data_IF_802427689915
#
_entry.id   IF_802427689915
#
_cell.length_a   1.000
_cell.length_b   1.000
_cell.length_c   1.000
_cell.angle_alpha   90.00
_cell.angle_beta   90.00
_cell.angle_gamma   90.00
#
_symmetry.space_group_name_H-M   'P 1'
#
loop_
_entity.id
_entity.type
_entity.pdbx_description
1 polymer ?
#
# COMPACT_ATOMS: atom_id res chain seq x y z
N UNK A 1 2.73 -7.33 15.09
CA UNK A 1 3.44 -6.94 14.39
C UNK A 1 2.31 -7.96 13.00
N UNK A 2 2.84 -6.82 12.08
CA UNK A 2 2.48 -7.17 10.81
C UNK A 2 2.56 -8.51 10.17
N UNK A 3 2.08 -9.66 9.80
CA UNK A 3 1.90 -10.69 8.96
C UNK A 3 3.06 -10.44 7.73
N UNK A 4 3.68 -10.77 7.50
CA UNK A 4 4.70 -10.75 5.93
C UNK A 4 4.94 -12.23 4.92
N UNK A 5 5.82 -11.80 3.98
CA UNK A 5 5.26 -13.07 3.34
C UNK A 5 4.59 -14.04 2.96
N UNK A 6 2.95 -13.00 2.82
CA UNK A 6 1.84 -14.28 2.34
C UNK A 6 1.63 -13.73 0.97
N UNK A 7 1.34 -14.76 0.35
CA UNK A 7 0.56 -14.64 -1.06
C UNK A 7 -1.13 -13.53 -1.58
N UNK A 8 -1.41 -13.40 -2.15
CA UNK A 8 -2.48 -12.60 -2.15
C UNK A 8 -3.60 -13.20 -1.74
N UNK A 9 -3.69 -15.19 -2.25
CA UNK A 9 -4.75 -15.42 -2.32
C UNK A 9 -4.48 -15.96 -0.44
N UNK A 10 -3.75 -16.31 0.26
CA UNK A 10 -3.65 -16.23 1.48
C UNK A 10 -4.56 -14.86 2.01
N UNK A 11 -3.88 -13.73 1.59
CA UNK A 11 -4.37 -12.36 2.03
C UNK A 11 -6.12 -12.07 1.84
N UNK A 12 -6.54 -12.77 0.53
CA UNK A 12 -7.75 -13.15 0.63
C UNK A 12 -8.57 -14.15 0.97
N UNK A 13 -8.42 -15.12 1.39
CA UNK A 13 -8.85 -16.23 1.96
C UNK A 13 -8.84 -15.96 3.48
N UNK A 14 -7.97 -15.67 4.19
CA UNK A 14 -7.94 -15.07 5.84
C UNK A 14 -9.29 -13.45 5.26
N UNK A 15 -8.69 -12.61 4.61
CA UNK A 15 -10.11 -11.32 4.66
C UNK A 15 -11.25 -12.04 4.53
N UNK A 16 -11.74 -13.29 3.60
CA UNK A 16 -12.77 -13.41 3.76
C UNK A 16 -13.46 -14.48 4.74
N UNK A 17 -12.40 -15.28 5.52
CA UNK A 17 -12.62 -16.14 6.88
C UNK A 17 -13.07 -15.45 7.92
N UNK A 18 -12.54 -14.12 7.64
CA UNK A 18 -12.45 -12.99 8.76
C UNK A 18 -14.01 -11.88 8.71
N UNK A 19 -14.53 -12.57 7.55
CA UNK A 19 -15.85 -11.79 7.31
C UNK A 19 -15.60 -10.66 6.42
N UNK A 20 -14.86 -10.28 5.98
CA UNK A 20 -14.06 -9.09 5.34
C UNK A 20 -13.69 -9.26 3.94
N UNK A 21 -12.96 -8.33 2.95
CA UNK A 21 -12.39 -8.55 1.89
C UNK A 21 -11.09 -7.77 2.11
N UNK A 22 -10.39 -7.82 0.80
CA UNK A 22 -9.37 -7.06 0.61
C UNK A 22 -9.56 -5.65 0.32
N UNK A 23 -9.03 -4.55 0.37
CA UNK A 23 -9.63 -3.19 -0.11
C UNK A 23 -8.83 -3.17 -1.70
N UNK A 24 -9.69 -2.45 -3.06
CA UNK A 24 -9.44 -1.48 -3.96
C UNK A 24 -7.79 -1.11 -3.83
N UNK A 25 -6.69 -0.77 -4.82
CA UNK A 25 -6.00 0.07 -4.46
C UNK A 25 -6.48 2.13 -4.71
N UNK A 26 -8.16 1.88 -5.16
CA UNK A 26 -8.60 3.09 -5.37
C UNK A 26 -8.97 3.72 -3.16
N UNK A 27 -9.73 2.53 -3.13
CA UNK A 27 -10.20 2.55 -1.51
C UNK A 27 -8.56 2.77 -0.53
N UNK A 28 -7.87 1.68 -0.85
CA UNK A 28 -6.51 2.13 -0.47
C UNK A 28 -6.13 3.42 -0.27
N UNK A 29 -5.84 4.05 -1.59
CA UNK A 29 -5.31 5.05 -2.00
C UNK A 29 -6.00 6.42 -1.33
N UNK A 30 -7.37 6.27 -0.99
CA UNK A 30 -8.11 7.26 -0.59
C UNK A 30 -8.08 7.33 1.15
N UNK A 31 -7.99 6.13 1.74
CA UNK A 31 -7.97 5.90 3.16
C UNK A 31 -6.17 6.18 3.62
N UNK A 32 -5.17 6.47 2.63
CA UNK A 32 -4.14 6.61 2.90
C UNK A 32 -3.64 8.67 2.52
N UNK A 33 -4.82 9.16 1.31
CA UNK A 33 -4.49 10.07 0.83
C UNK A 33 -5.10 11.53 1.27
N UNK A 34 -6.88 10.77 1.52
CA UNK A 34 -7.70 11.94 1.06
C UNK A 34 -7.97 12.59 2.63
N UNK A 35 -8.04 14.02 2.37
CA UNK A 35 -8.82 15.13 3.91
C UNK A 35 -10.25 15.59 3.48
N UNK A 36 -11.07 14.86 4.26
CA UNK A 36 -12.23 15.58 4.39
C UNK A 36 -12.31 16.78 4.61
N UNK A 37 -11.89 17.94 5.62
CA UNK A 37 -12.07 19.06 5.57
C UNK A 37 -11.57 19.87 4.62
N UNK A 38 -10.12 19.95 4.00
CA UNK A 38 -9.54 20.36 2.62
C UNK A 38 -9.82 19.98 1.23
N UNK A 39 -10.87 18.48 1.29
CA UNK A 39 -11.01 18.32 0.75
C UNK A 39 -10.46 17.95 -1.21
N UNK A 40 -8.78 17.80 -0.35
CA UNK A 40 -7.50 17.81 -1.36
C UNK A 40 -7.08 16.28 -0.92
N UNK A 41 -6.38 15.61 -1.71
CA UNK A 41 -4.87 14.51 -1.76
C UNK A 41 -3.96 15.25 -0.71
N UNK A 42 -3.62 14.87 0.32
CA UNK A 42 -2.36 15.28 1.06
C UNK A 42 -1.02 14.17 0.26
N UNK A 43 0.04 14.87 0.43
CA UNK A 43 1.16 14.19 -0.49
C UNK A 43 1.45 12.74 0.38
N UNK A 44 1.53 12.74 1.77
CA UNK A 44 1.42 11.27 2.62
C UNK A 44 0.58 11.67 3.35
N UNK A 45 -0.04 10.58 4.41
CA UNK A 45 -1.22 10.05 5.09
C UNK A 45 -0.95 11.55 6.03
N UNK A 46 0.17 11.54 7.09
CA UNK A 46 0.12 12.78 7.54
C UNK A 46 0.38 13.99 7.05
N UNK A 47 0.51 14.49 5.61
CA UNK A 47 0.50 15.65 5.37
C UNK A 47 1.48 15.71 4.27
N UNK A 48 2.25 17.22 4.43
CA UNK A 48 3.59 17.69 3.26
C UNK A 48 4.93 16.97 3.75
N UNK A 49 4.75 17.26 5.43
CA UNK A 49 6.16 16.98 5.55
C UNK A 49 6.87 15.57 4.89
N UNK A 50 7.75 16.01 4.51
CA UNK A 50 8.73 14.64 4.14
C UNK A 50 8.62 13.09 5.55
N UNK A 51 8.57 12.25 4.91
CA UNK A 51 9.24 10.98 6.02
C UNK A 51 9.99 11.28 6.79
N UNK A 52 9.97 11.05 7.97
CA UNK A 52 10.49 11.02 9.41
C UNK A 52 10.51 10.43 9.99
N UNK A 53 11.24 9.51 11.04
CA UNK A 53 11.53 8.09 11.89
C UNK A 53 10.00 7.91 13.02
N UNK A 54 9.23 9.32 13.33
CA UNK A 54 8.11 9.15 13.72
C UNK A 54 6.82 8.71 12.92
N UNK A 55 7.20 8.77 11.84
CA UNK A 55 5.84 8.91 10.70
C UNK A 55 5.98 7.15 10.06
N UNK A 56 7.06 6.64 9.72
CA UNK A 56 7.00 4.90 9.14
C UNK A 56 7.92 4.63 9.61
N UNK A 57 8.13 3.50 9.17
CA UNK A 57 9.23 2.65 9.10
C UNK A 57 9.33 2.76 7.59
N UNK A 58 10.64 2.76 7.09
CA UNK A 58 11.30 3.02 6.01
C UNK A 58 12.90 2.53 5.97
N UNK A 59 13.30 2.49 4.86
CA UNK A 59 15.04 2.67 4.14
C UNK A 59 15.55 1.41 5.38
N UNK A 60 15.37 0.26 5.70
CA UNK A 60 15.74 -0.79 6.02
C UNK A 60 16.55 -0.84 7.94
N UNK A 61 15.67 0.40 8.11
CA UNK A 61 15.97 0.59 9.76
C UNK A 61 16.11 -0.58 10.53
N UNK A 62 14.98 -1.04 10.51
CA UNK A 62 14.85 -2.22 11.68
C UNK A 62 14.28 -3.51 10.79
N UNK A 63 14.94 -3.73 10.03
CA UNK A 63 15.20 -5.12 9.15
C UNK A 63 13.60 -6.06 9.70
N UNK A 64 12.57 -5.18 9.63
CA UNK A 64 11.23 -5.80 10.05
C UNK A 64 10.04 -5.10 9.87
N UNK A 65 8.85 -5.46 10.12
CA UNK A 65 7.78 -4.58 10.41
C UNK A 65 7.82 -4.47 11.75
N UNK A 66 7.41 -3.22 11.89
CA UNK A 66 6.95 -2.51 13.80
C UNK A 66 5.65 -3.25 13.94
N UNK A 67 5.83 -3.18 15.32
CA UNK A 67 4.49 -3.24 15.60
C UNK A 67 3.00 -2.03 14.89
N UNK A 68 2.29 -2.61 15.45
CA UNK A 68 0.65 -2.10 14.47
C UNK A 68 0.69 -1.35 15.48
N UNK A 69 0.41 0.34 15.25
CA UNK A 69 0.35 1.74 16.54
C UNK A 69 1.91 2.31 16.20
N UNK A 70 2.93 1.90 16.08
CA UNK A 70 3.85 2.42 16.93
C UNK A 70 4.21 3.65 15.95
N UNK A 71 3.68 4.21 15.22
CA UNK A 71 4.34 5.44 14.48
C UNK A 71 2.28 6.24 14.06
N UNK A 72 2.66 6.69 15.58
CA UNK A 72 0.60 7.55 15.66
C UNK A 72 0.64 8.98 15.21
N UNK A 73 1.89 9.36 14.74
CA UNK A 73 2.24 10.55 13.66
C UNK A 73 2.16 10.03 12.67
N UNK A 74 2.02 9.27 12.04
CA UNK A 74 2.15 9.01 10.79
C UNK A 74 0.82 8.17 10.15
N UNK A 75 -0.29 8.38 10.82
CA UNK A 75 -1.71 8.42 10.78
C UNK A 75 -2.71 8.94 9.59
N UNK A 76 -3.13 8.47 8.59
CA UNK A 76 -3.90 9.21 7.77
C UNK A 76 -5.24 9.75 8.38
N UNK A 77 -5.84 11.03 7.87
CA UNK A 77 -7.01 11.52 8.16
C UNK A 77 -7.74 10.37 8.81
N UNK A 78 -7.80 9.21 8.06
CA UNK A 78 -9.29 8.40 9.03
C UNK A 78 -8.81 7.67 9.83
N UNK A 79 -7.10 7.88 10.42
CA UNK A 79 -6.95 7.27 11.30
C UNK A 79 -5.88 6.23 11.12
N UNK A 80 -6.23 5.68 9.64
CA UNK A 80 -5.15 4.56 9.25
C UNK A 80 -4.08 4.33 10.08
N UNK A 81 -3.39 3.66 10.85
CA UNK A 81 -2.04 3.55 10.65
C UNK A 81 -1.20 2.62 10.21
N UNK A 82 -0.20 3.23 10.14
CA UNK A 82 1.03 2.51 8.72
C UNK A 82 0.64 2.02 7.29
N UNK A 83 0.11 3.20 6.87
CA UNK A 83 -0.57 3.14 5.23
C UNK A 83 0.84 3.30 4.82
N UNK A 84 2.08 4.08 5.56
CA UNK A 84 3.51 3.90 4.65
C UNK A 84 4.76 3.13 5.70
N UNK A 85 5.12 2.62 4.83
CA UNK A 85 6.46 1.25 5.04
C UNK A 85 5.96 0.09 5.53
N UNK A 86 6.79 -0.40 6.81
CA UNK A 86 6.65 -1.73 7.61
C UNK A 86 6.33 -2.91 6.15
N UNK A 87 5.02 -3.13 5.84
CA UNK A 87 4.44 -4.09 4.53
C UNK A 87 3.62 -3.66 3.25
N UNK A 88 4.70 -3.75 2.45
CA UNK A 88 3.73 -3.88 1.03
C UNK A 88 2.17 -4.78 1.14
N UNK A 89 1.45 -3.72 1.16
CA UNK A 89 -0.32 -4.50 1.22
C UNK A 89 -1.03 -4.97 -0.01
N UNK A 90 -1.46 -5.86 0.57
CA UNK A 90 -2.26 -6.42 -1.12
C UNK A 90 -3.30 -5.85 -1.43
N UNK A 91 -4.14 -5.48 -2.50
CA UNK A 91 -5.10 -5.20 -3.09
C UNK A 91 -6.05 -5.97 -3.75
N UNK A 92 -6.91 -6.03 -3.68
CA UNK A 92 -8.71 -6.78 -4.87
C UNK A 92 -7.88 -5.99 -6.03
N UNK A 93 -7.69 -5.12 -6.28
CA UNK A 93 -7.46 -4.60 -7.74
C UNK A 93 -6.22 -5.49 -8.78
N UNK A 94 -6.63 -5.51 -10.22
CA UNK A 94 -5.86 -5.74 -11.17
C UNK A 94 -4.93 -4.44 -11.55
N UNK A 95 -3.71 -4.93 -12.01
CA UNK A 95 -2.75 -3.83 -12.50
C UNK A 95 -3.05 -3.53 -13.83
N UNK A 96 -3.90 -2.26 -13.85
CA UNK A 96 -4.42 -1.78 -15.18
C UNK A 96 -4.07 -0.13 -15.03
N UNK A 97 -4.08 0.06 -16.58
CA UNK A 97 -3.92 1.70 -16.85
C UNK A 97 -4.91 2.51 -16.24
N UNK A 98 -4.66 3.57 -15.47
CA UNK A 98 -5.74 4.74 -15.29
C UNK A 98 -6.27 5.46 -16.36
N UNK A 99 -7.36 6.33 -16.93
CA UNK A 99 -7.49 6.59 -17.97
C UNK A 99 -6.53 8.11 -17.90
N UNK A 100 -6.67 8.23 -19.49
CA UNK A 100 -5.81 8.51 -19.59
C UNK A 100 -4.02 8.42 -19.45
N UNK A 101 -3.87 7.04 -19.42
CA UNK A 101 -2.27 6.61 -19.07
C UNK A 101 -1.57 7.22 -20.42
N UNK A 102 -0.39 7.45 -20.07
CA UNK A 102 0.49 7.46 -21.69
C UNK A 102 2.20 7.09 -20.74
N UNK A 103 2.26 6.35 -21.21
CA UNK A 103 3.93 6.07 -20.72
C UNK A 103 4.97 6.72 -21.02
N UNK A 104 5.54 7.04 -20.13
CA UNK A 104 6.60 7.92 -20.20
C UNK A 104 8.25 7.59 -19.00
N UNK A 105 9.22 7.51 -19.72
CA UNK A 105 9.93 8.06 -20.35
C UNK A 105 10.11 6.09 -20.92
N UNK A 106 9.70 5.05 -20.23
CA UNK A 106 9.57 3.73 -20.40
C UNK A 106 8.57 3.05 -20.19
N UNK A 107 7.96 2.90 -20.79
CA UNK A 107 6.79 1.94 -21.30
C UNK A 107 6.67 0.70 -20.72
N UNK A 108 8.06 -0.29 -21.16
CA UNK A 108 7.85 -1.42 -20.33
C UNK A 108 7.94 -1.96 -18.66
N UNK A 109 8.52 -0.53 -18.55
CA UNK A 109 8.14 -0.63 -16.87
C UNK A 109 6.34 -0.41 -15.95
N UNK A 110 5.78 -0.25 -16.77
CA UNK A 110 4.09 -0.81 -16.53
C UNK A 110 3.50 -1.27 -17.84
N UNK A 111 3.23 -1.13 -18.82
CA UNK A 111 2.22 -1.91 -19.79
C UNK A 111 2.58 -3.11 -20.01
N UNK A 112 3.19 -3.82 -20.03
CA UNK A 112 3.69 -5.25 -20.30
C UNK A 112 3.01 -5.77 -19.23
N UNK A 113 2.88 -5.09 -17.95
CA UNK A 113 2.13 -6.06 -16.80
C UNK A 113 0.72 -5.61 -16.35
N UNK A 114 0.23 -4.38 -17.63
CA UNK A 114 -1.26 -4.46 -17.41
C UNK A 114 -2.02 -6.05 -17.79
N UNK A 115 -2.86 -6.04 -16.86
CA UNK A 115 -4.03 -7.29 -16.82
C UNK A 115 -4.44 -7.61 -15.74
N UNK A 116 -5.50 -9.09 -15.83
CA UNK A 116 -5.68 -9.66 -14.98
C UNK A 116 -4.94 -10.83 -13.78
N UNK A 117 -3.08 -10.81 -14.51
CA UNK A 117 -1.66 -11.70 -13.92
C UNK A 117 -1.36 -11.28 -13.04
N UNK A 118 -1.79 -9.77 -12.63
CA UNK A 118 -1.10 -9.32 -11.66
C UNK A 118 -1.75 -8.23 -10.55
N UNK A 119 -1.24 -8.48 -9.29
CA UNK A 119 -2.06 -7.84 -8.33
C UNK A 119 -2.38 -6.78 -8.03
N UNK A 120 -2.40 -5.46 -7.42
CA UNK A 120 -1.60 -4.05 -6.86
C UNK A 120 -1.55 -4.65 -5.25
N UNK A 121 -0.15 -3.98 -4.82
CA UNK A 121 0.35 -3.50 -3.88
C UNK A 121 0.65 -2.13 -3.62
N UNK A 122 0.47 -1.79 -2.24
CA UNK A 122 0.51 -0.20 -1.74
C UNK A 122 1.12 0.05 -0.68
N UNK A 123 1.62 0.85 -0.07
CA UNK A 123 2.19 1.89 0.67
C UNK A 123 3.91 1.03 1.10
N UNK A 124 4.29 0.60 0.30
CA UNK A 124 5.52 0.38 0.88
C UNK A 124 5.73 -0.26 1.87
N UNK A 125 7.12 -0.85 1.91
CA UNK A 125 7.73 -1.28 2.89
C UNK A 125 8.40 -1.27 3.84
N UNK A 126 9.06 -1.81 5.11
CA UNK A 126 10.28 -1.62 5.99
C UNK A 126 11.59 -1.18 5.20
N UNK A 127 11.78 -2.03 3.62
CA UNK A 127 12.60 -2.15 3.25
C UNK A 127 12.58 -0.66 2.07
N UNK A 128 11.40 0.20 1.68
CA UNK A 128 11.29 1.03 0.99
C UNK A 128 12.04 1.49 1.09
N UNK A 129 12.90 2.63 0.28
CA UNK A 129 13.73 3.71 0.24
C UNK A 129 12.77 5.10 0.31
N UNK A 130 12.77 6.32 0.93
CA UNK A 130 11.70 7.08 1.68
C UNK A 130 11.58 8.05 -0.05
N UNK A 131 12.31 8.20 -0.75
CA UNK A 131 12.35 9.13 -2.14
C UNK A 131 11.37 8.30 -3.19
N UNK A 132 11.04 6.48 -3.30
CA UNK A 132 10.21 5.72 -3.95
C UNK A 132 8.97 6.19 -2.75
N UNK A 133 8.92 6.41 -1.69
CA UNK A 133 7.36 6.29 -0.91
C UNK A 133 6.42 7.34 -1.45
N UNK A 134 5.13 7.19 -1.47
CA UNK A 134 3.78 8.13 -2.42
C UNK A 134 3.18 6.99 -2.20
N UNK A 135 1.83 8.09 -1.61
CA UNK A 135 0.31 7.83 -1.68
C UNK A 135 -0.04 7.21 -2.82
N UNK A 136 0.32 7.27 -3.85
CA UNK A 136 0.25 7.26 -5.47
C UNK A 136 1.05 5.54 -6.03
N UNK A 137 2.19 5.49 -5.16
CA UNK A 137 3.30 4.69 -6.08
C UNK A 137 2.70 3.21 -6.03
N UNK A 138 2.29 2.21 -6.99
CA UNK A 138 1.98 0.65 -7.45
C UNK A 138 2.52 0.36 -7.49
N UNK A 139 2.85 -0.70 -6.31
CA UNK A 139 3.42 -1.58 -6.96
C UNK A 139 2.70 -3.11 -7.36
N UNK A 140 3.05 -3.71 -8.11
CA UNK A 140 2.47 -5.59 -8.50
C UNK A 140 3.74 -6.40 -8.70
N UNK A 141 3.02 -7.69 -8.51
CA UNK A 141 3.23 -9.37 -8.46
C UNK A 141 2.44 -9.93 -8.85
N UNK A 142 2.74 -11.30 -8.92
CA UNK A 142 1.85 -12.10 -9.31
C UNK A 142 1.16 -12.78 -7.92
N UNK A 143 0.08 -13.08 -8.37
CA UNK A 143 -0.80 -13.10 -6.69
C UNK A 143 -0.30 -14.81 -6.17
N UNK A 144 0.52 -15.30 -6.37
CA UNK A 144 0.92 -16.86 -5.91
C UNK A 144 2.77 -16.10 -5.48
N UNK A 145 2.67 -15.21 -5.88
CA UNK A 145 4.47 -14.40 -4.86
C UNK A 145 4.53 -14.23 -3.09
N UNK A 146 5.31 -14.41 -2.43
CA UNK A 146 5.29 -14.24 -1.28
C UNK A 146 6.74 -13.85 -0.68
N UNK A 147 7.77 -14.37 -1.46
CA UNK A 147 8.77 -13.85 -1.07
C UNK A 147 9.16 -12.34 -0.95
N UNK A 148 8.43 -11.70 -1.47
CA UNK A 148 8.22 -10.25 -1.39
C UNK A 148 7.70 -9.51 -0.13
N UNK A 149 7.91 -8.82 0.73
CA UNK A 149 7.96 -8.01 1.86
C UNK A 149 6.48 -7.40 2.01
N UNK A 150 5.63 -8.56 1.45
CA UNK A 150 3.87 -8.35 1.22
C UNK A 150 3.25 -8.94 2.79
N UNK A 151 2.41 -8.13 3.09
CA UNK A 151 1.33 -8.34 3.86
C UNK A 151 -0.37 -7.84 3.33
N UNK A 152 -1.15 -7.77 3.88
CA UNK A 152 -2.23 -7.25 3.66
C UNK A 152 -2.93 -6.38 4.69
N UNK A 153 -4.04 -5.53 4.77
CA UNK A 153 -5.10 -4.99 5.29
C UNK A 153 -6.47 -5.51 4.49
N UNK A 154 -7.90 -5.52 5.72
CA UNK A 154 -9.07 -5.54 5.60
C UNK A 154 -9.54 -4.62 5.31
N UNK A 155 -10.73 -4.54 4.60
CA UNK A 155 -11.68 -3.67 4.56
C UNK A 155 -13.36 -4.54 4.11
N UNK A 156 -14.15 -3.68 4.80
CA UNK A 156 -15.41 -4.07 4.97
C UNK A 156 -16.48 -3.06 3.92
N UNK A 157 -17.64 -3.81 3.40
CA UNK A 157 -18.15 -2.65 2.87
C UNK A 157 -19.53 -1.90 3.99
N UNK A 158 -19.95 -0.51 3.66
CA UNK A 158 -20.43 -0.29 5.00
C UNK A 158 -22.05 -0.71 5.58
#
# INVERSE_FOLDING_TARGET
>A
RPVIHVSWYEAEAYARWAGKRLPTEAEWEKAAAWDLETRVARRFPWGDNPPGDDHANLDQRTCGPAPVGAYPRGRSFFGCHQMMGDVWEWTASDFAPYPGFEAFPYPEYSEVHFGRGYRVLRGGSWATRPIAIRNTFRNWDLPQRRQIFAGFRCAADA
#
